data_IF_037637575330
#
_entry.id   IF_037637575330
#
_cell.length_a   1.000
_cell.length_b   1.000
_cell.length_c   1.000
_cell.angle_alpha   90.00
_cell.angle_beta   90.00
_cell.angle_gamma   90.00
#
_symmetry.space_group_name_H-M   'P 1'
#
loop_
_entity.id
_entity.type
_entity.pdbx_description
1 polymer ?
#
# COMPACT_ATOMS: atom_id res chain seq x y z
N UNK A 1 -2.54 -17.97 5.66
CA UNK A 1 -3.68 -17.26 6.21
C UNK A 1 -2.64 -17.05 7.53
N UNK A 2 -2.94 -15.86 7.93
CA UNK A 2 -2.22 -15.20 9.29
C UNK A 2 -3.40 -16.48 9.95
N UNK A 3 -2.25 -17.07 11.12
CA UNK A 3 -2.98 -17.54 12.35
C UNK A 3 -4.07 -16.51 12.91
N UNK A 4 -5.09 -17.15 13.18
CA UNK A 4 -6.31 -17.12 13.53
C UNK A 4 -6.08 -16.81 15.24
N UNK A 5 -6.07 -15.81 15.82
CA UNK A 5 -5.90 -15.47 17.31
C UNK A 5 -6.84 -16.84 17.94
N UNK A 6 -6.59 -17.68 18.66
CA UNK A 6 -7.68 -18.78 18.77
C UNK A 6 -8.68 -17.83 20.06
N UNK A 7 -9.89 -18.40 20.26
CA UNK A 7 -10.84 -17.40 21.51
C UNK A 7 -10.00 -17.75 22.44
N UNK A 8 -9.48 -18.27 23.21
CA UNK A 8 -8.70 -18.53 24.45
C UNK A 8 -7.17 -17.53 24.61
N UNK A 9 -6.87 -17.16 23.46
CA UNK A 9 -6.12 -15.86 22.92
C UNK A 9 -6.49 -14.60 23.25
N UNK A 10 -7.61 -14.29 22.54
CA UNK A 10 -8.87 -13.40 22.53
C UNK A 10 -9.52 -13.07 24.10
N UNK A 11 -9.60 -14.02 24.55
CA UNK A 11 -10.16 -14.09 25.99
C UNK A 11 -9.16 -13.47 27.04
N UNK A 12 -7.44 -14.05 26.68
CA UNK A 12 -7.03 -14.03 27.50
C UNK A 12 -6.36 -11.48 27.68
N UNK A 13 -6.32 -11.75 25.91
CA UNK A 13 -6.16 -9.80 25.91
C UNK A 13 -7.42 -9.18 26.54
N UNK A 14 -8.77 -9.55 26.69
CA UNK A 14 -9.44 -9.18 27.17
C UNK A 14 -9.78 -9.09 28.61
N UNK A 15 -9.10 -9.96 29.55
CA UNK A 15 -8.82 -9.66 30.80
C UNK A 15 -7.96 -9.31 31.10
N UNK A 16 -6.76 -9.06 30.35
CA UNK A 16 -5.89 -8.22 30.75
C UNK A 16 -6.08 -6.15 30.89
N UNK A 17 -6.95 -6.36 29.84
CA UNK A 17 -7.46 -5.17 29.57
C UNK A 17 -8.68 -4.23 30.75
N UNK A 18 -8.94 -5.61 31.37
CA UNK A 18 -9.81 -5.04 32.71
C UNK A 18 -8.67 -4.92 33.96
N UNK A 19 -7.44 -5.07 33.62
CA UNK A 19 -6.45 -5.09 34.92
C UNK A 19 -5.91 -6.12 35.56
N UNK A 20 -6.45 -7.02 34.87
CA UNK A 20 -5.74 -8.80 35.44
C UNK A 20 -4.17 -8.42 34.92
N UNK A 21 -3.43 -9.36 35.61
CA UNK A 21 -2.09 -9.75 35.19
C UNK A 21 -2.35 -10.75 34.23
N UNK A 22 -1.40 -11.19 33.24
CA UNK A 22 -1.18 -12.21 32.42
C UNK A 22 -1.33 -13.35 32.51
N UNK A 23 -0.48 -13.72 33.63
CA UNK A 23 -0.55 -15.00 34.23
C UNK A 23 -2.06 -15.33 34.89
N UNK A 24 -2.96 -14.68 35.45
CA UNK A 24 -3.85 -14.83 36.07
C UNK A 24 -5.20 -15.00 34.60
N UNK A 25 -4.73 -13.57 33.71
CA UNK A 25 -5.36 -13.40 32.59
C UNK A 25 -5.91 -14.72 31.82
N UNK A 26 -4.48 -16.00 31.79
CA UNK A 26 -4.36 -17.03 30.99
C UNK A 26 -4.93 -18.13 31.69
N UNK A 27 -5.24 -18.22 32.98
CA UNK A 27 -5.81 -19.63 33.51
C UNK A 27 -7.27 -19.03 33.69
N UNK A 28 -7.59 -17.99 32.99
CA UNK A 28 -9.31 -17.67 33.27
C UNK A 28 -9.39 -17.72 32.09
N UNK A 29 -8.77 -17.69 31.43
CA UNK A 29 -9.37 -18.16 29.87
C UNK A 29 -8.73 -20.03 29.33
N UNK A 30 -8.57 -20.31 30.39
CA UNK A 30 -8.26 -21.83 30.52
C UNK A 30 -7.21 -22.54 29.99
N UNK A 31 -6.30 -21.67 29.87
CA UNK A 31 -4.96 -22.54 29.92
C UNK A 31 -3.93 -23.01 31.24
N UNK A 32 -3.21 -23.86 30.89
CA UNK A 32 -2.82 -24.65 32.40
C UNK A 32 -1.41 -23.55 32.98
N UNK A 33 -1.27 -24.27 34.50
CA UNK A 33 -0.83 -23.30 35.09
C UNK A 33 0.81 -23.67 34.60
N UNK A 34 1.22 -23.94 33.84
CA UNK A 34 2.63 -24.41 33.62
C UNK A 34 3.18 -23.86 32.69
N UNK A 35 1.67 -23.76 31.11
CA UNK A 35 2.10 -23.01 29.84
C UNK A 35 1.59 -21.40 30.44
N UNK A 36 0.82 -21.21 31.32
CA UNK A 36 0.71 -19.36 31.64
C UNK A 36 2.09 -18.89 32.36
N UNK A 37 2.58 -19.69 33.21
CA UNK A 37 3.92 -19.06 33.26
C UNK A 37 5.25 -19.26 32.80
N UNK A 38 4.95 -19.81 31.65
CA UNK A 38 6.29 -19.73 30.96
C UNK A 38 6.09 -18.94 29.45
N UNK A 39 4.92 -19.16 28.92
CA UNK A 39 4.47 -18.14 27.74
C UNK A 39 4.49 -16.76 27.61
N UNK A 40 4.84 -16.23 26.80
CA UNK A 40 4.85 -14.61 26.38
C UNK A 40 3.39 -15.11 25.22
N UNK A 41 2.79 -14.41 25.56
CA UNK A 41 0.96 -13.88 24.60
C UNK A 41 2.39 -12.88 23.83
N UNK A 42 2.83 -12.82 22.58
CA UNK A 42 3.14 -12.34 21.64
C UNK A 42 1.95 -11.52 21.10
N UNK A 43 1.49 -10.25 21.20
CA UNK A 43 1.25 -9.60 20.61
C UNK A 43 2.21 -9.20 19.87
N UNK A 44 2.20 -9.50 18.78
CA UNK A 44 3.16 -9.06 17.52
C UNK A 44 1.22 -8.78 16.59
N UNK A 45 1.12 -7.59 16.28
CA UNK A 45 0.35 -7.05 15.19
C UNK A 45 0.98 -7.60 14.17
N UNK A 46 0.11 -8.51 12.89
CA UNK A 46 0.79 -8.72 11.98
C UNK A 46 0.80 -7.91 10.63
N UNK A 47 1.75 -7.81 10.17
CA UNK A 47 2.01 -6.78 9.04
C UNK A 47 0.80 -6.39 8.56
N UNK A 48 -0.10 -7.29 8.40
CA UNK A 48 -1.15 -6.31 7.55
C UNK A 48 -2.23 -5.41 9.19
N UNK A 49 -1.99 -6.09 9.67
CA UNK A 49 -2.88 -5.07 10.93
C UNK A 49 -2.30 -3.94 11.79
N UNK A 50 -0.87 -3.62 11.18
CA UNK A 50 0.17 -2.54 11.42
C UNK A 50 -0.27 -1.78 10.03
N UNK A 51 -0.10 -1.96 8.77
CA UNK A 51 -0.56 -1.24 7.84
C UNK A 51 -1.86 -0.76 8.01
N UNK A 52 -2.93 -1.27 8.64
CA UNK A 52 -4.33 -1.16 8.88
C UNK A 52 -4.25 -0.41 9.62
N UNK A 53 -3.49 -0.33 10.64
CA UNK A 53 -3.87 0.67 11.71
C UNK A 53 -3.09 2.17 11.60
N UNK A 54 -2.25 1.83 10.49
CA UNK A 54 -0.84 3.37 10.34
C UNK A 54 -1.51 3.90 8.99
N UNK A 55 -1.84 3.21 8.14
CA UNK A 55 -2.53 3.19 6.53
C UNK A 55 -3.70 2.87 6.11
N UNK A 56 -4.24 3.35 6.86
CA UNK A 56 -5.95 3.11 6.64
C UNK A 56 -6.30 3.61 5.15
N UNK A 57 -7.10 2.50 4.64
CA UNK A 57 -7.49 2.42 2.99
C UNK A 57 -8.28 3.27 2.67
N UNK A 58 -8.78 4.21 3.50
CA UNK A 58 -9.30 5.67 2.55
C UNK A 58 -8.23 6.09 2.49
N UNK A 59 -6.86 6.99 3.36
CA UNK A 59 -6.23 7.63 2.97
C UNK A 59 -5.52 7.08 1.67
N UNK A 60 -4.97 5.59 1.32
CA UNK A 60 -4.46 5.23 0.34
C UNK A 60 -5.56 5.64 -0.90
N UNK A 61 -7.27 5.50 -0.50
CA UNK A 61 -7.86 5.88 -1.98
C UNK A 61 -7.23 6.93 -2.00
N UNK A 62 -7.60 8.29 -1.19
CA UNK A 62 -7.63 9.48 -1.24
C UNK A 62 -6.35 9.54 -2.12
N UNK A 63 -5.29 9.51 -1.49
CA UNK A 63 -3.73 9.60 -2.11
C UNK A 63 -3.76 9.35 -3.84
N UNK A 64 -4.33 8.37 -4.02
CA UNK A 64 -4.27 7.35 -5.09
C UNK A 64 -5.39 8.70 -6.29
N UNK A 65 -6.53 8.42 -5.56
CA UNK A 65 -7.77 9.42 -5.86
C UNK A 65 -7.11 10.97 -6.64
N UNK A 66 -6.26 11.53 -5.82
CA UNK A 66 -5.08 13.01 -5.80
C UNK A 66 -4.11 12.64 -7.07
N UNK A 67 -3.53 11.61 -7.30
CA UNK A 67 -2.66 11.74 -8.18
C UNK A 67 -3.14 10.72 -9.56
N UNK A 68 -4.18 10.14 -9.98
CA UNK A 68 -5.13 9.98 -10.74
C UNK A 68 -5.68 11.47 -11.44
N UNK A 69 -6.04 12.04 -10.53
CA UNK A 69 -7.28 13.56 -10.92
C UNK A 69 -5.77 14.18 -10.94
N UNK A 70 -4.73 14.40 -11.00
CA UNK A 70 -3.51 15.33 -10.71
C UNK A 70 -2.99 16.12 -12.39
N UNK A 71 -3.73 17.28 -12.48
CA UNK A 71 -3.22 17.64 -13.69
C UNK A 71 -2.22 19.18 -13.51
N UNK A 72 -1.50 19.44 -14.71
CA UNK A 72 -0.61 20.26 -14.56
C UNK A 72 -0.80 20.99 -15.72
N UNK A 73 -0.31 22.29 -15.61
CA UNK A 73 -0.28 23.15 -16.87
C UNK A 73 0.79 22.90 -17.89
N UNK A 74 0.67 22.64 -19.19
CA UNK A 74 1.74 22.79 -20.20
C UNK A 74 1.47 23.95 -20.70
N UNK A 75 2.98 23.91 -20.98
CA UNK A 75 3.61 25.19 -21.96
C UNK A 75 3.36 24.63 -23.33
N UNK A 76 3.30 25.63 -24.39
CA UNK A 76 3.87 25.06 -25.84
C UNK A 76 3.79 26.92 -26.31
N UNK A 77 5.07 26.87 -27.07
CA UNK A 77 5.45 28.28 -27.49
C UNK A 77 5.53 28.06 -28.72
N UNK A 78 4.90 29.19 -29.75
CA UNK A 78 5.06 28.81 -31.41
C UNK A 78 5.42 30.34 -31.37
N UNK A 79 6.40 30.60 -32.62
CA UNK A 79 6.80 31.60 -33.53
C UNK A 79 5.98 32.67 -33.67
N UNK A 80 5.74 33.86 -33.72
CA UNK A 80 4.85 34.70 -34.01
C UNK A 80 4.84 34.55 -35.70
N UNK A 81 5.60 33.83 -36.54
CA UNK A 81 5.42 33.96 -37.64
C UNK A 81 4.02 32.93 -37.82
N UNK A 82 4.25 32.36 -37.17
CA UNK A 82 2.40 31.43 -37.29
C UNK A 82 1.45 32.15 -36.86
N UNK A 83 0.04 32.32 -38.08
CA UNK A 83 -1.30 33.08 -37.37
C UNK A 83 -1.76 32.43 -35.94
N UNK A 84 -2.77 33.23 -35.01
CA UNK A 84 -2.97 32.31 -34.13
C UNK A 84 -4.26 31.02 -34.53
N UNK A 85 -4.80 31.49 -36.11
CA UNK A 85 -5.41 30.05 -36.66
C UNK A 85 -4.96 28.91 -36.79
N UNK A 86 -3.37 29.16 -37.28
CA UNK A 86 -2.26 28.04 -37.06
C UNK A 86 -2.51 27.15 -36.08
N UNK A 87 -1.69 28.09 -35.06
CA UNK A 87 -1.74 27.48 -33.42
C UNK A 87 -2.63 26.84 -33.38
N UNK A 88 -3.90 27.25 -33.69
CA UNK A 88 -5.42 26.46 -32.98
C UNK A 88 -5.06 25.13 -33.42
N UNK A 89 -5.04 25.09 -35.54
CA UNK A 89 -4.57 24.32 -35.75
C UNK A 89 -3.56 22.71 -35.49
N UNK A 90 -2.32 23.48 -35.15
CA UNK A 90 -1.49 22.59 -34.66
C UNK A 90 -1.51 22.03 -33.38
N UNK A 91 -2.44 22.70 -32.52
CA UNK A 91 -2.90 22.56 -31.07
C UNK A 91 -4.18 21.48 -31.45
N UNK A 92 -5.19 21.08 -31.96
CA UNK A 92 -5.85 20.32 -32.72
C UNK A 92 -5.26 19.09 -33.25
N UNK A 93 -4.30 19.19 -33.99
CA UNK A 93 -3.41 18.03 -34.21
C UNK A 93 -2.67 17.49 -32.90
N UNK A 94 -2.35 18.06 -31.96
CA UNK A 94 -2.10 17.48 -30.22
C UNK A 94 -3.07 17.05 -29.84
N UNK A 95 -4.37 16.81 -30.14
CA UNK A 95 -5.88 16.58 -29.63
C UNK A 95 -6.41 17.19 -28.97
N UNK A 96 -6.14 18.41 -29.05
CA UNK A 96 -6.58 19.77 -28.12
C UNK A 96 -7.58 20.23 -28.36
N UNK A 97 -8.96 20.45 -28.26
CA UNK A 97 -9.99 21.32 -28.53
C UNK A 97 -9.48 22.77 -27.97
N UNK A 98 -10.21 24.03 -28.98
CA UNK A 98 -10.11 25.30 -28.23
C UNK A 98 -10.34 25.43 -27.28
N UNK A 99 -11.42 24.78 -26.19
CA UNK A 99 -11.55 25.21 -24.98
C UNK A 99 -11.11 24.87 -24.20
N UNK A 100 -9.90 24.17 -24.44
CA UNK A 100 -8.87 23.33 -23.44
C UNK A 100 -7.61 23.97 -23.28
N UNK A 101 -7.40 25.21 -24.24
CA UNK A 101 -6.27 25.77 -23.93
C UNK A 101 -6.50 27.23 -24.35
N UNK A 102 -5.54 28.03 -23.49
CA UNK A 102 -5.87 29.40 -23.28
C UNK A 102 -4.03 29.85 -25.04
N UNK A 103 -4.30 30.84 -25.61
CA UNK A 103 -3.36 31.38 -26.20
C UNK A 103 -3.24 33.08 -25.94
N UNK A 104 -1.99 33.24 -25.59
CA UNK A 104 -1.33 34.78 -25.26
C UNK A 104 -0.60 35.19 -26.13
N UNK A 105 -0.06 36.45 -26.78
CA UNK A 105 0.92 36.79 -27.12
C UNK A 105 2.15 36.85 -26.18
N UNK A 106 3.01 36.35 -26.03
CA UNK A 106 4.48 36.67 -24.72
C UNK A 106 5.48 37.27 -25.34
N UNK A 107 6.87 37.76 -25.11
CA UNK A 107 8.00 38.19 -25.53
C UNK A 107 8.86 37.82 -24.47
N UNK A 108 9.81 36.92 -25.28
CA UNK A 108 11.51 36.71 -24.48
C UNK A 108 12.45 37.21 -24.76
N UNK A 109 13.41 37.73 -23.67
CA UNK A 109 14.31 38.68 -23.95
C UNK A 109 15.72 37.49 -24.15
N UNK A 110 15.96 36.86 -25.26
CA UNK A 110 17.49 36.12 -25.39
C UNK A 110 18.67 37.02 -25.76
N UNK A 111 19.68 36.67 -24.80
CA UNK A 111 21.17 37.39 -25.36
C UNK A 111 21.56 36.67 -26.37
N UNK A 112 21.44 37.04 -27.79
CA UNK A 112 22.16 36.07 -28.94
C UNK A 112 23.92 37.06 -29.56
N UNK A 113 24.72 36.51 -29.37
CA UNK A 113 25.60 37.38 -29.72
C UNK A 113 26.10 38.41 -29.12
N UNK A 114 25.93 38.28 -27.98
CA UNK A 114 26.67 39.76 -26.85
C UNK A 114 25.17 40.88 -26.99
N UNK A 115 24.18 40.53 -27.65
CA UNK A 115 23.05 41.49 -27.91
C UNK A 115 21.72 40.93 -27.36
N UNK A 116 20.81 41.45 -26.59
CA UNK A 116 19.52 41.46 -26.24
C UNK A 116 18.20 41.48 -27.25
N UNK A 117 17.95 40.16 -27.64
CA UNK A 117 17.24 39.98 -28.69
C UNK A 117 15.72 39.71 -28.37
N UNK A 118 14.53 40.57 -28.53
CA UNK A 118 13.28 40.16 -28.03
C UNK A 118 12.79 39.34 -29.36
N UNK A 119 12.18 38.22 -28.42
CA UNK A 119 11.42 36.93 -29.24
C UNK A 119 9.98 36.93 -28.82
N UNK A 120 9.20 37.47 -30.33
CA UNK A 120 7.81 37.15 -29.86
C UNK A 120 7.14 36.15 -30.19
N UNK A 121 6.71 35.79 -29.73
CA UNK A 121 5.50 34.02 -29.86
C UNK A 121 4.61 34.43 -29.19
N UNK A 122 3.60 33.24 -29.71
CA UNK A 122 2.29 32.44 -28.83
C UNK A 122 2.61 31.70 -28.08
N UNK A 123 1.99 31.72 -26.59
CA UNK A 123 2.07 31.20 -25.53
C UNK A 123 0.83 30.33 -25.51
N UNK A 124 0.56 28.97 -25.25
CA UNK A 124 -0.39 28.86 -25.33
C UNK A 124 -0.11 27.10 -24.34
N UNK A 125 -1.00 27.58 -22.97
CA UNK A 125 -1.06 26.75 -22.05
C UNK A 125 -2.80 25.91 -21.77
N UNK A 126 -2.37 24.95 -21.40
CA UNK A 126 -3.30 23.59 -21.07
C UNK A 126 -3.02 22.90 -20.12
N UNK A 127 -4.30 22.62 -19.62
CA UNK A 127 -4.38 21.23 -18.50
C UNK A 127 -3.98 19.56 -19.18
N UNK A 128 -3.29 19.18 -18.49
CA UNK A 128 -2.89 17.54 -18.79
C UNK A 128 -2.82 17.33 -18.10
N UNK A 129 -3.04 15.95 -17.73
CA UNK A 129 -3.25 14.62 -16.76
C UNK A 129 -1.86 14.16 -16.97
N UNK A 130 -1.01 14.17 -15.79
CA UNK A 130 0.14 13.42 -15.58
C UNK A 130 0.17 11.83 -15.53
N UNK A 131 0.94 11.53 -17.31
CA UNK A 131 0.52 9.79 -17.46
C UNK A 131 1.52 9.24 -16.27
N UNK A 132 2.76 10.07 -15.67
CA UNK A 132 3.54 9.05 -14.74
C UNK A 132 3.02 9.30 -13.78
N UNK A 133 2.02 10.51 -12.78
CA UNK A 133 1.80 10.62 -11.68
C UNK A 133 0.29 9.31 -11.36
N UNK A 134 -0.16 9.27 -12.98
CA UNK A 134 -1.71 8.30 -12.71
C UNK A 134 -0.80 7.07 -12.77
N UNK A 135 0.22 6.30 -13.63
CA UNK A 135 1.04 5.36 -13.42
C UNK A 135 1.07 4.92 -12.19
N UNK A 136 2.30 5.98 -11.60
CA UNK A 136 2.77 5.64 -10.23
C UNK A 136 2.00 5.74 -8.85
N UNK A 137 0.41 5.99 -9.16
CA UNK A 137 -0.39 6.54 -8.34
C UNK A 137 -1.14 4.54 -8.53
N UNK A 138 -1.51 4.19 -9.55
CA UNK A 138 -1.55 2.91 -9.97
C UNK A 138 -0.64 1.76 -9.05
N UNK A 139 0.33 2.23 -9.38
CA UNK A 139 1.29 1.01 -9.18
C UNK A 139 1.51 0.72 -7.51
N UNK A 140 1.65 2.12 -6.97
CA UNK A 140 1.72 2.35 -5.39
C UNK A 140 0.34 1.87 -4.46
N UNK A 141 -0.74 2.06 -5.24
CA UNK A 141 -2.35 1.85 -4.66
C UNK A 141 -2.16 -0.23 -4.99
N UNK A 142 -2.03 -0.64 -5.91
CA UNK A 142 -1.07 -2.47 -6.45
C UNK A 142 -0.45 -2.51 -5.31
N UNK A 143 0.60 -2.53 -5.35
CA UNK A 143 1.74 -2.48 -4.23
C UNK A 143 1.34 -2.75 -2.72
N UNK A 144 0.72 -1.49 -2.36
CA UNK A 144 0.05 -1.37 -0.89
C UNK A 144 -0.82 -2.31 -0.87
N UNK A 145 -1.19 -2.90 -1.59
CA UNK A 145 -2.22 -3.80 -1.35
C UNK A 145 -1.99 -5.11 -1.70
N UNK A 146 -0.70 -5.51 -1.65
CA UNK A 146 -0.21 -6.73 -1.53
C UNK A 146 -0.49 -7.87 -2.96
N UNK A 147 -0.67 -6.92 -4.13
CA UNK A 147 -0.61 -8.15 -5.14
C UNK A 147 0.52 -8.26 -5.88
N UNK A 148 1.78 -7.54 -5.74
CA UNK A 148 2.98 -7.21 -5.75
C UNK A 148 4.31 -8.14 -4.96
N UNK A 149 3.74 -9.35 -4.23
CA UNK A 149 4.45 -10.14 -4.13
C UNK A 149 5.44 -11.28 -5.24
N UNK A 150 6.60 -10.96 -5.66
CA UNK A 150 6.92 -11.56 -6.53
C UNK A 150 7.29 -13.14 -5.85
N UNK A 151 7.62 -12.93 -5.01
CA UNK A 151 7.97 -14.09 -4.03
C UNK A 151 6.56 -14.34 -3.16
N UNK A 152 5.71 -15.05 -3.78
CA UNK A 152 5.04 -16.12 -2.72
C UNK A 152 6.16 -16.65 -2.15
N UNK A 153 5.92 -16.52 -1.07
CA UNK A 153 6.60 -17.61 0.28
C UNK A 153 6.19 -18.63 0.28
N UNK A 154 6.47 -20.04 -0.53
CA UNK A 154 5.96 -21.09 -0.14
C UNK A 154 6.26 -21.62 1.21
N UNK A 155 5.35 -21.24 2.15
CA UNK A 155 5.02 -21.91 3.15
C UNK A 155 4.76 -23.33 2.85
N UNK A 156 6.13 -24.06 2.59
CA UNK A 156 6.49 -26.00 2.54
C UNK A 156 5.21 -26.08 3.79
N UNK A 157 4.27 -26.84 2.95
CA UNK A 157 3.35 -27.80 3.61
C UNK A 157 4.27 -28.54 4.86
N UNK A 158 4.14 -27.89 6.05
CA UNK A 158 4.69 -28.40 7.43
C UNK A 158 3.93 -29.99 7.53
N UNK A 159 4.38 -31.10 7.77
CA UNK A 159 3.96 -32.54 7.63
C UNK A 159 2.53 -32.67 8.48
N UNK A 160 2.38 -32.08 8.97
CA UNK A 160 1.01 -31.59 9.98
C UNK A 160 -0.33 -30.67 9.38
N UNK A 161 0.04 -29.69 8.43
CA UNK A 161 -0.72 -29.19 7.47
C UNK A 161 -2.36 -29.62 7.27
N UNK A 162 -2.19 -30.86 7.12
CA UNK A 162 -3.57 -31.09 6.29
C UNK A 162 -4.05 -32.11 7.32
N UNK A 163 -3.67 -32.30 8.75
CA UNK A 163 -4.42 -32.70 9.79
C UNK A 163 -5.54 -32.08 10.76
N UNK A 164 -6.72 -32.75 10.86
CA UNK A 164 -8.07 -31.98 11.79
C UNK A 164 -7.47 -31.95 12.66
N UNK A 165 -8.12 -30.95 13.68
CA UNK A 165 -7.95 -30.28 15.42
C UNK A 165 -7.52 -31.48 15.80
N UNK A 166 -8.74 -32.46 15.79
CA UNK A 166 -8.57 -33.69 16.14
C UNK A 166 -7.74 -35.10 16.11
N UNK A 167 -7.12 -35.03 14.55
CA UNK A 167 -6.29 -35.63 14.57
C UNK A 167 -4.93 -34.94 14.76
N UNK A 168 -4.61 -33.50 15.25
CA UNK A 168 -3.54 -33.01 16.08
C UNK A 168 -3.50 -33.08 16.86
N UNK A 169 -4.74 -32.85 17.61
CA UNK A 169 -4.65 -33.51 19.57
C UNK A 169 -4.11 -35.05 19.63
N UNK A 170 -4.68 -35.87 18.72
CA UNK A 170 -4.41 -37.24 18.90
C UNK A 170 -3.03 -37.75 18.89
N UNK A 171 -2.37 -36.87 17.89
CA UNK A 171 -0.77 -37.36 17.22
C UNK A 171 -0.32 -36.51 18.63
N UNK A 172 -0.52 -35.02 19.09
CA UNK A 172 -0.31 -34.66 20.32
C UNK A 172 0.54 -35.84 21.64
N UNK A 173 -0.64 -36.07 21.88
CA UNK A 173 -1.08 -37.16 22.97
C UNK A 173 -0.42 -38.55 22.64
N UNK A 174 -0.35 -38.99 21.07
CA UNK A 174 0.15 -40.03 20.76
C UNK A 174 2.43 -39.63 21.12
N UNK A 175 2.82 -38.81 20.84
CA UNK A 175 4.19 -38.25 21.25
C UNK A 175 4.30 -38.21 22.22
N UNK A 176 3.38 -37.34 23.02
CA UNK A 176 3.69 -37.15 24.59
C UNK A 176 3.41 -38.57 25.10
N UNK A 177 3.02 -39.68 25.38
CA UNK A 177 2.93 -40.93 25.23
C UNK A 177 4.32 -41.59 25.03
N UNK A 178 5.01 -41.29 23.71
CA UNK A 178 6.30 -42.25 23.35
C UNK A 178 7.34 -41.71 23.81
N UNK A 179 7.06 -39.84 24.03
CA UNK A 179 8.40 -39.30 25.04
C UNK A 179 8.40 -39.62 26.27
N UNK A 180 7.59 -39.72 27.17
CA UNK A 180 7.67 -40.42 29.03
C UNK A 180 7.77 -41.77 29.11
N UNK A 181 7.87 -43.11 27.87
CA UNK A 181 7.94 -44.16 27.77
C UNK A 181 9.54 -44.06 27.67
N UNK A 182 9.92 -43.39 27.02
CA UNK A 182 11.46 -42.88 26.72
C UNK A 182 12.06 -42.41 28.38
N UNK A 183 11.74 -42.13 28.99
CA UNK A 183 12.12 -41.02 30.17
C UNK A 183 12.47 -42.47 31.21
N UNK A 184 11.70 -43.25 31.30
CA UNK A 184 11.25 -44.24 32.22
C UNK A 184 12.77 -45.68 31.59
N UNK A 185 12.96 -45.91 30.82
CA UNK A 185 14.09 -46.60 30.12
C UNK A 185 15.61 -45.80 30.69
#
# INVERSE_FOLDING_TARGET
MGRRQTEKQKQTIKYMAQGMDRYHAMLKAGYKKSYARNSTITQSETWQELIDKYIPEKKITEAVDSLMNYEFIKDYTFNKKYSEEEVIEKMAQLGFSKDKFVIVEDVEYKNVNNELVAIDYWRVMTKIRDPMAISNGTEKAIRIRGRYAPEQLELRKTKYADLSDKELDELIAQKERELNVKKEQ
#
